data_IF_705626529715
#
_entry.id   IF_705626529715
#
_cell.length_a   1.000
_cell.length_b   1.000
_cell.length_c   1.000
_cell.angle_alpha   90.00
_cell.angle_beta   90.00
_cell.angle_gamma   90.00
#
_symmetry.space_group_name_H-M   'P 1'
#
loop_
_entity.id
_entity.type
_entity.pdbx_description
1 polymer ?
#
# COMPACT_ATOMS: atom_id res chain seq x y z
N UNK A 1 0.95 -0.25 14.65
CA UNK A 1 0.71 -1.54 15.11
C UNK A 1 1.94 -2.70 14.91
N UNK A 2 1.62 -3.87 15.01
CA UNK A 2 3.05 -5.05 14.75
C UNK A 2 3.13 -5.46 13.27
N UNK A 3 2.17 -4.87 12.42
CA UNK A 3 2.56 -5.32 10.77
C UNK A 3 2.57 -4.22 9.64
N UNK A 4 3.30 -3.27 10.61
CA UNK A 4 3.53 -1.95 10.24
C UNK A 4 4.09 -2.54 8.90
N UNK A 5 4.27 -1.36 7.63
CA UNK A 5 5.30 -1.78 7.36
C UNK A 5 6.51 0.00 6.78
N UNK A 6 7.38 0.49 7.17
CA UNK A 6 7.55 1.01 7.35
C UNK A 6 9.05 0.96 5.59
N UNK A 7 8.74 1.89 5.05
CA UNK A 7 9.32 1.88 3.75
C UNK A 7 10.53 3.16 3.87
N UNK A 8 12.17 2.88 4.00
CA UNK A 8 12.84 3.77 3.46
C UNK A 8 13.94 3.99 1.71
N UNK A 9 14.09 4.82 1.43
CA UNK A 9 13.78 6.46 2.00
C UNK A 9 11.96 6.59 1.75
N UNK A 10 11.28 7.75 2.78
CA UNK A 10 10.20 8.58 2.70
C UNK A 10 10.00 8.91 1.71
N UNK A 11 9.52 9.20 0.70
CA UNK A 11 8.78 9.95 -0.84
C UNK A 11 8.99 11.10 -0.22
N UNK A 12 9.75 11.73 -0.83
CA UNK A 12 10.37 13.41 -1.37
C UNK A 12 9.79 13.70 -2.53
N UNK A 13 9.78 14.87 -3.26
CA UNK A 13 9.49 15.35 -4.27
C UNK A 13 10.30 15.13 -5.19
N UNK A 14 11.72 14.42 -5.18
CA UNK A 14 12.57 14.49 -5.75
C UNK A 14 12.83 12.74 -5.99
N UNK A 15 12.47 11.94 -5.11
CA UNK A 15 13.26 10.57 -4.70
C UNK A 15 12.14 9.25 -5.20
N UNK A 16 10.49 9.64 -6.53
CA UNK A 16 10.19 8.93 -6.23
C UNK A 16 10.34 7.44 -7.00
N UNK A 17 10.92 7.13 -7.83
CA UNK A 17 11.54 5.89 -8.29
C UNK A 17 12.21 5.29 -7.18
N UNK A 18 13.08 5.72 -6.46
CA UNK A 18 13.89 5.13 -5.00
C UNK A 18 12.65 4.45 -4.39
N UNK A 19 11.28 5.48 -3.80
CA UNK A 19 10.66 5.27 -2.68
C UNK A 19 9.66 4.03 -3.65
N UNK A 20 9.06 4.46 -4.75
CA UNK A 20 8.36 3.19 -5.50
C UNK A 20 8.90 1.99 -5.34
N UNK A 21 10.37 1.82 -5.65
CA UNK A 21 11.05 0.55 -5.24
C UNK A 21 10.85 -0.02 -4.19
N UNK A 22 11.38 0.80 -3.32
CA UNK A 22 10.96 0.24 -1.82
C UNK A 22 9.55 -0.11 -1.10
N UNK A 23 8.50 1.07 -1.47
CA UNK A 23 7.17 0.46 -1.29
C UNK A 23 6.94 -0.96 -2.03
N UNK A 24 6.91 -0.95 -3.19
CA UNK A 24 6.77 -2.21 -4.20
C UNK A 24 7.54 -3.41 -3.18
N UNK A 25 8.43 -3.40 -3.22
CA UNK A 25 9.03 -4.45 -1.80
C UNK A 25 8.53 -4.50 -0.59
N UNK A 26 8.45 -3.68 0.16
CA UNK A 26 7.89 -3.98 1.44
C UNK A 26 6.16 -4.68 1.30
N UNK A 27 5.47 -3.51 -0.08
CA UNK A 27 3.75 -5.07 -0.02
C UNK A 27 4.50 -6.21 -0.71
N UNK A 28 5.19 -6.34 -1.59
CA UNK A 28 5.90 -7.72 -2.06
C UNK A 28 5.79 -8.49 -0.61
N UNK A 29 6.36 -8.16 0.71
CA UNK A 29 7.17 -8.96 1.32
C UNK A 29 5.81 -9.32 2.61
N UNK A 30 4.45 -8.53 2.10
CA UNK A 30 3.18 -9.02 2.91
C UNK A 30 2.65 -9.37 2.09
N UNK A 31 2.45 -9.87 0.86
CA UNK A 31 1.86 -10.40 -0.31
C UNK A 31 0.53 -9.40 -0.53
N UNK A 32 1.44 -8.27 -0.45
CA UNK A 32 -0.18 -7.15 -0.62
C UNK A 32 0.23 -6.10 -2.21
N UNK A 33 1.34 -6.72 -2.67
CA UNK A 33 1.68 -5.98 -4.23
C UNK A 33 0.53 -6.03 -5.02
N UNK A 34 -0.33 -7.11 -4.80
CA UNK A 34 -1.08 -7.44 -6.07
C UNK A 34 -2.90 -6.40 -5.98
N UNK A 35 -2.79 -5.57 -4.80
CA UNK A 35 -3.57 -4.93 -4.75
C UNK A 35 -3.46 -3.27 -5.93
N UNK A 36 -1.76 -2.96 -5.58
CA UNK A 36 -1.34 -1.79 -6.42
C UNK A 36 -0.78 -1.89 -7.72
N UNK A 37 -1.13 -3.31 -7.94
CA UNK A 37 -1.02 -3.72 -9.63
C UNK A 37 -1.98 -3.80 -10.53
N UNK A 38 -2.83 -3.82 -9.96
CA UNK A 38 -4.87 -4.32 -10.11
C UNK A 38 -4.19 -5.72 -10.49
N UNK A 39 -3.74 -6.47 -10.42
CA UNK A 39 -3.56 -8.15 -10.29
C UNK A 39 -4.81 -9.26 -9.34
N UNK A 40 -5.14 -8.12 -7.92
CA UNK A 40 -6.25 -8.42 -7.58
C UNK A 40 -7.25 -7.45 -7.24
N UNK A 41 -8.47 -7.42 -8.31
CA UNK A 41 -9.59 -6.66 -9.22
C UNK A 41 -10.34 -6.35 -7.54
N UNK A 42 -10.68 -5.44 -7.41
CA UNK A 42 -11.77 -5.25 -6.15
C UNK A 42 -12.60 -6.03 -6.38
N UNK A 43 -13.42 -6.45 -5.62
CA UNK A 43 -14.81 -7.83 -5.80
C UNK A 43 -15.84 -6.85 -6.13
N UNK A 44 -16.79 -7.17 -7.32
CA UNK A 44 -17.85 -5.97 -7.82
C UNK A 44 -19.48 -6.16 -6.67
N UNK A 45 -19.65 -7.11 -6.07
CA UNK A 45 -20.76 -7.43 -5.20
C UNK A 45 -20.23 -6.82 -3.75
N UNK A 46 -20.43 -5.62 -3.18
CA UNK A 46 -20.22 -5.29 -2.06
C UNK A 46 -20.47 -6.20 -1.02
N UNK A 47 -21.93 -6.85 -1.09
CA UNK A 47 -22.12 -8.09 -0.21
C UNK A 47 -21.31 -9.52 -0.42
N UNK A 48 -20.46 -9.45 -1.33
CA UNK A 48 -19.92 -10.79 -1.31
C UNK A 48 -18.72 -10.63 0.05
N UNK A 49 -18.66 -11.61 1.17
CA UNK A 49 -17.72 -11.63 2.22
C UNK A 49 -15.97 -11.15 1.64
N UNK A 50 -15.56 -11.28 0.53
CA UNK A 50 -14.33 -11.12 -0.05
C UNK A 50 -14.43 -9.45 -0.19
N UNK A 51 -15.12 -8.67 -0.47
CA UNK A 51 -15.46 -6.92 -0.34
C UNK A 51 -15.12 -6.95 0.85
N UNK A 52 -15.41 -7.09 1.86
CA UNK A 52 -15.08 -6.53 3.38
C UNK A 52 -13.45 -6.64 3.81
N UNK A 53 -13.05 -7.94 3.18
CA UNK A 53 -11.68 -8.66 3.27
C UNK A 53 -10.84 -7.75 2.28
N UNK A 54 -11.15 -7.38 1.09
CA UNK A 54 -10.56 -6.65 0.28
C UNK A 54 -10.52 -5.46 0.80
N UNK A 55 -11.61 -4.77 1.38
CA UNK A 55 -11.77 -3.33 1.57
C UNK A 55 -10.21 -2.89 2.61
N UNK A 56 -10.73 -3.82 3.82
CA UNK A 56 -9.61 -3.81 5.27
C UNK A 56 -8.29 -3.76 4.11
N UNK A 57 -8.34 -4.74 3.64
CA UNK A 57 -6.94 -4.54 3.26
C UNK A 57 -6.15 -3.21 2.42
N UNK A 58 -7.08 -2.98 1.83
CA UNK A 58 -6.81 -1.78 0.77
C UNK A 58 -6.61 -0.56 1.80
N UNK A 59 -7.53 -0.23 2.37
CA UNK A 59 -7.14 1.09 3.73
C UNK A 59 -6.22 0.26 4.77
N UNK A 60 -6.09 -0.18 4.85
CA UNK A 60 -4.20 -0.67 5.54
C UNK A 60 -3.04 -0.08 4.37
N UNK A 61 -3.29 -0.60 3.20
CA UNK A 61 -1.82 -0.47 2.28
C UNK A 61 -2.24 1.40 2.13
N UNK A 62 -3.18 1.54 2.21
CA UNK A 62 -3.29 3.16 1.35
C UNK A 62 -2.81 4.15 3.27
N UNK A 63 -2.73 3.49 3.92
CA UNK A 63 -2.13 4.40 5.69
C UNK A 63 -0.52 3.93 5.58
N UNK A 64 -0.47 2.77 4.93
CA UNK A 64 1.14 2.36 4.62
C UNK A 64 2.16 3.88 3.54
N UNK A 65 0.92 3.68 2.45
CA UNK A 65 1.30 4.78 1.69
C UNK A 65 1.45 6.15 2.09
N UNK A 66 0.44 6.80 2.68
CA UNK A 66 0.51 7.88 3.24
C UNK A 66 1.44 8.26 4.24
N UNK A 67 2.00 6.64 5.56
CA UNK A 67 3.00 7.08 6.16
C UNK A 67 4.30 6.93 5.63
N UNK A 68 4.10 6.58 4.37
CA UNK A 68 5.58 6.56 3.55
C UNK A 68 5.89 8.21 2.63
N UNK A 69 5.04 9.27 3.04
CA UNK A 69 5.37 10.62 2.44
C UNK A 69 5.85 11.10 3.70
N UNK A 70 6.76 12.40 3.26
CA UNK A 70 7.72 12.95 3.91
C UNK A 70 6.61 14.07 4.03
N UNK A 71 6.44 14.63 5.72
CA UNK A 71 5.69 15.83 5.82
C UNK A 71 5.70 17.03 4.76
N UNK A 72 6.82 17.31 4.43
CA UNK A 72 6.93 18.32 3.61
C UNK A 72 6.40 18.12 2.19
N UNK A 73 5.56 17.24 1.88
CA UNK A 73 4.78 16.95 0.65
C UNK A 73 3.73 16.00 0.81
N UNK A 74 3.54 15.65 2.10
CA UNK A 74 2.05 15.06 2.79
C UNK A 74 1.15 15.86 2.47
#
# INVERSE_FOLDING_TARGET
GPSSVVVTPLLTGSNYHSWSRSMKRALGAKMKLEFINGTLPMPEDDFDPAFRVWHRCNQLISSWILNSVSPSIA
#
